data_IF_528727064416
#
_entry.id   IF_528727064416
#
_cell.length_a   1.000
_cell.length_b   1.000
_cell.length_c   1.000
_cell.angle_alpha   90.00
_cell.angle_beta   90.00
_cell.angle_gamma   90.00
#
_symmetry.space_group_name_H-M   'P 1'
#
loop_
_entity.id
_entity.type
_entity.pdbx_description
1 polymer ?
#
# COMPACT_ATOMS: atom_id res chain seq x y z
N UNK A 1 13.78 1.80 -6.64
CA UNK A 1 13.72 1.94 -5.71
C UNK A 1 15.18 2.04 -4.74
N UNK A 2 15.66 3.21 -4.12
CA UNK A 2 16.73 3.31 -3.18
C UNK A 2 16.53 2.35 -2.24
N UNK A 3 17.54 2.74 -1.26
CA UNK A 3 17.47 1.88 0.03
C UNK A 3 17.22 2.69 1.20
N UNK A 4 16.27 3.38 0.96
CA UNK A 4 16.09 4.94 1.74
C UNK A 4 14.80 4.97 1.56
N UNK A 5 13.76 5.83 2.32
CA UNK A 5 12.57 6.35 2.11
C UNK A 5 12.53 7.75 1.97
N UNK A 6 13.33 8.51 1.30
CA UNK A 6 13.34 9.59 0.92
C UNK A 6 12.55 9.51 -0.84
N UNK A 7 11.83 10.87 -0.76
CA UNK A 7 10.91 11.48 -1.71
C UNK A 7 11.96 12.44 -2.78
N UNK A 8 12.62 11.13 -3.68
CA UNK A 8 13.05 12.13 -4.79
C UNK A 8 12.78 13.13 -5.79
N UNK A 9 11.42 13.69 -6.03
CA UNK A 9 10.13 13.74 -6.48
C UNK A 9 9.22 15.23 -5.98
N UNK A 10 8.99 14.98 -5.01
CA UNK A 10 7.88 16.02 -4.01
C UNK A 10 8.33 16.24 -2.39
N UNK A 11 9.24 15.58 -2.19
CA UNK A 11 9.46 15.65 -0.71
C UNK A 11 8.84 15.33 0.52
N UNK A 12 8.05 14.29 -0.20
CA UNK A 12 6.71 13.22 0.47
C UNK A 12 8.01 11.95 0.95
N UNK A 13 8.92 12.49 1.87
CA UNK A 13 10.04 11.65 2.57
C UNK A 13 9.24 10.94 3.62
N UNK A 14 9.06 9.57 3.60
CA UNK A 14 8.40 9.13 4.70
C UNK A 14 9.51 8.70 5.88
N UNK A 15 9.14 8.04 7.40
CA UNK A 15 9.85 7.67 8.59
C UNK A 15 9.53 6.21 8.33
N UNK A 16 10.95 5.26 8.32
CA UNK A 16 10.70 3.88 9.08
C UNK A 16 10.27 3.69 10.24
N UNK A 17 8.98 2.64 10.60
CA UNK A 17 8.61 2.75 11.75
C UNK A 17 8.89 1.09 12.18
N UNK A 18 9.98 0.83 13.32
CA UNK A 18 9.79 -0.73 13.81
C UNK A 18 11.22 -1.48 12.98
N UNK A 19 11.66 -0.47 12.26
CA UNK A 19 12.62 -1.06 11.42
C UNK A 19 12.36 -2.07 10.14
N UNK A 20 11.79 -1.70 9.16
CA UNK A 20 12.11 -2.06 8.12
C UNK A 20 12.92 -2.62 7.36
N UNK A 21 13.57 -3.49 6.46
CA UNK A 21 14.50 -3.57 5.91
C UNK A 21 14.48 -3.22 3.85
N UNK A 22 15.43 -3.00 3.72
CA UNK A 22 15.59 -3.09 2.26
C UNK A 22 16.88 -3.90 1.91
N UNK A 23 15.86 -4.77 0.29
CA UNK A 23 16.48 -6.01 -0.15
C UNK A 23 17.08 -5.53 -1.35
N UNK A 24 18.06 -6.16 -2.13
CA UNK A 24 18.21 -5.76 -3.31
C UNK A 24 17.66 -7.06 -4.31
N UNK A 25 17.19 -6.46 -5.69
CA UNK A 25 16.46 -7.58 -6.28
C UNK A 25 15.26 -7.60 -6.68
N UNK A 26 14.58 -5.88 -6.66
CA UNK A 26 13.26 -5.68 -6.84
C UNK A 26 13.13 -6.04 -8.46
N UNK A 27 12.64 -5.05 -8.98
CA UNK A 27 12.30 -4.99 -10.51
C UNK A 27 13.19 -3.62 -11.06
N UNK A 28 13.76 -4.69 -11.80
CA UNK A 28 14.94 -3.77 -13.06
C UNK A 28 15.94 -3.49 -11.97
N UNK A 29 16.35 -4.43 -11.22
CA UNK A 29 17.38 -4.59 -10.49
C UNK A 29 17.55 -3.33 -9.51
N UNK A 30 16.38 -2.69 -8.92
CA UNK A 30 16.04 -1.89 -7.63
C UNK A 30 16.31 -2.38 -6.82
N UNK A 31 15.76 -1.59 -5.26
CA UNK A 31 15.68 -2.26 -4.17
C UNK A 31 14.31 -2.28 -3.67
N UNK A 32 13.94 -3.26 -2.54
CA UNK A 32 12.68 -3.36 -2.07
C UNK A 32 12.55 -3.55 -1.21
N UNK A 33 11.41 -2.79 -0.58
CA UNK A 33 11.30 -2.39 0.66
C UNK A 33 10.50 -3.56 1.83
N UNK A 34 11.16 -4.30 2.17
CA UNK A 34 10.89 -5.84 3.05
C UNK A 34 10.17 -5.57 4.67
N UNK A 35 8.76 -5.75 4.65
CA UNK A 35 8.13 -5.49 5.98
C UNK A 35 7.58 -6.96 6.27
N UNK A 36 7.89 -7.57 7.49
CA UNK A 36 7.61 -8.06 8.82
C UNK A 36 6.17 -8.14 9.52
N UNK A 37 5.11 -8.30 8.83
CA UNK A 37 3.80 -8.28 9.65
C UNK A 37 3.85 -9.20 11.12
N UNK A 38 4.44 -9.62 11.35
CA UNK A 38 4.91 -10.08 13.29
C UNK A 38 5.39 -8.97 13.84
N UNK A 39 6.50 -7.88 13.01
CA UNK A 39 7.04 -6.89 13.59
C UNK A 39 6.18 -5.62 13.35
N UNK A 40 5.37 -5.31 12.75
CA UNK A 40 4.14 -5.03 12.73
C UNK A 40 4.92 -3.12 11.93
N UNK A 41 5.88 -3.40 11.05
CA UNK A 41 6.60 -2.86 10.21
C UNK A 41 5.72 -2.13 9.25
N UNK A 42 5.87 -0.67 9.04
CA UNK A 42 5.78 0.50 8.13
C UNK A 42 6.74 1.96 7.60
N UNK A 43 6.24 2.27 7.14
CA UNK A 43 6.95 3.65 6.53
C UNK A 43 5.53 4.67 6.71
N UNK A 44 5.57 5.67 7.82
CA UNK A 44 5.14 6.52 7.74
C UNK A 44 5.65 7.99 7.27
N UNK A 45 4.31 8.62 6.47
CA UNK A 45 4.39 9.75 5.81
C UNK A 45 3.78 10.53 6.34
N UNK A 46 4.46 12.04 6.99
CA UNK A 46 3.93 12.76 7.98
C UNK A 46 2.91 14.06 7.59
N UNK A 47 2.71 13.51 6.06
CA UNK A 47 1.83 14.66 5.45
C UNK A 47 0.37 13.82 4.84
N UNK A 48 -0.91 14.06 5.52
CA UNK A 48 -1.46 13.80 4.82
C UNK A 48 -2.40 14.51 3.51
N UNK A 49 -2.45 13.64 2.82
CA UNK A 49 -3.03 13.25 1.19
C UNK A 49 -4.23 13.90 0.86
N UNK A 50 -5.01 14.92 0.74
CA UNK A 50 -6.53 14.73 0.33
C UNK A 50 -6.69 14.17 -0.97
N UNK A 51 -7.30 12.97 -0.92
CA UNK A 51 -7.68 12.78 -2.44
C UNK A 51 -9.20 12.37 -2.93
N UNK A 52 -10.11 13.58 -1.85
CA UNK A 52 -11.18 13.72 -2.23
C UNK A 52 -11.70 14.69 -3.35
N UNK A 53 -12.38 14.60 -3.90
CA UNK A 53 -13.23 15.21 -5.38
C UNK A 53 -11.79 15.23 -6.35
N UNK A 54 -11.26 14.39 -6.10
CA UNK A 54 -9.89 14.56 -7.19
C UNK A 54 -9.82 12.77 -7.97
N UNK A 55 -9.61 12.81 -9.09
CA UNK A 55 -9.05 11.14 -9.65
C UNK A 55 -8.04 11.05 -9.31
N UNK A 56 -7.65 9.67 -8.80
CA UNK A 56 -5.76 9.77 -8.72
C UNK A 56 -6.01 7.86 -8.60
N UNK A 57 -4.75 7.70 -8.92
CA UNK A 57 -4.15 6.70 -9.00
C UNK A 57 -2.86 6.24 -7.66
N UNK A 58 -3.37 4.77 -7.06
CA UNK A 58 -2.56 4.45 -6.30
C UNK A 58 -1.86 2.71 -7.01
N UNK A 59 -0.78 2.77 -7.20
CA UNK A 59 0.10 2.04 -7.55
C UNK A 59 1.23 1.67 -6.92
N UNK A 60 1.68 0.03 -7.33
CA UNK A 60 2.62 -0.34 -6.52
C UNK A 60 3.12 -1.67 -7.14
N UNK A 61 4.26 -2.52 -7.48
CA UNK A 61 5.03 -3.59 -7.22
C UNK A 61 4.92 -4.08 -6.17
N UNK A 62 4.14 -5.52 -5.56
CA UNK A 62 4.59 -6.26 -4.19
C UNK A 62 4.65 -7.76 -4.18
N UNK A 63 5.29 -8.27 -3.69
CA UNK A 63 6.00 -9.61 -3.47
C UNK A 63 5.28 -10.34 -2.31
N UNK A 64 4.18 -10.83 -2.02
CA UNK A 64 3.91 -11.26 -0.87
C UNK A 64 4.35 -12.22 -0.44
N UNK A 65 5.17 -12.68 0.82
CA UNK A 65 5.85 -13.87 0.50
C UNK A 65 4.66 -15.27 1.53
N UNK A 66 4.21 -14.17 2.54
CA UNK A 66 3.01 -15.58 3.17
C UNK A 66 1.20 -14.65 3.06
N UNK A 67 0.48 -15.74 2.42
CA UNK A 67 -0.82 -15.39 2.22
C UNK A 67 -1.52 -16.03 3.45
N UNK A 68 -2.02 -15.63 4.61
CA UNK A 68 -2.56 -16.38 5.16
C UNK A 68 -3.98 -16.07 5.27
N UNK A 69 -5.02 -17.46 5.05
CA UNK A 69 -6.41 -16.84 5.25
C UNK A 69 -6.99 -16.54 6.38
N UNK A 70 -7.82 -15.00 6.58
CA UNK A 70 -8.20 -14.54 7.85
C UNK A 70 -7.65 -13.68 8.49
N UNK A 71 -6.25 -13.33 7.76
CA UNK A 71 -5.33 -12.17 8.05
C UNK A 71 -5.43 -10.93 6.89
N UNK A 72 -5.47 -9.92 7.44
CA UNK A 72 -5.34 -8.83 6.46
C UNK A 72 -4.09 -8.16 6.64
N UNK A 73 -3.92 -7.15 5.58
CA UNK A 73 -2.22 -6.87 5.51
C UNK A 73 -2.63 -5.67 5.07
N UNK A 74 -1.97 -4.75 5.54
CA UNK A 74 -1.82 -3.53 5.26
C UNK A 74 -0.94 -3.26 3.49
N UNK A 75 -1.27 -2.51 2.32
CA UNK A 75 -0.11 -1.95 1.64
C UNK A 75 -0.03 -0.66 2.04
N UNK A 76 -1.53 0.05 1.91
CA UNK A 76 -1.51 1.95 2.07
C UNK A 76 -2.41 1.80 3.15
N UNK A 77 -2.62 2.72 3.94
CA UNK A 77 -3.65 3.29 4.03
C UNK A 77 -3.54 5.15 5.27
N UNK A 78 -4.30 5.75 4.91
CA UNK A 78 -4.58 7.32 4.96
C UNK A 78 -5.68 7.43 5.73
N UNK A 79 -6.43 7.97 7.12
CA UNK A 79 -7.39 8.43 7.51
C UNK A 79 -7.65 10.01 7.64
N UNK A 80 -8.92 10.93 7.04
CA UNK A 80 -8.87 11.61 7.49
C UNK A 80 -9.11 12.48 8.91
N UNK A 81 -9.91 11.38 9.51
CA UNK A 81 -10.70 11.75 10.59
C UNK A 81 -10.50 10.16 11.65
N UNK A 82 -11.12 10.07 12.52
CA UNK A 82 -11.47 9.07 13.52
C UNK A 82 -12.77 8.70 13.82
N UNK A 83 -13.25 8.82 12.05
CA UNK A 83 -15.13 8.59 12.18
C UNK A 83 -14.73 7.82 11.14
N UNK A 84 -15.79 6.88 11.46
CA UNK A 84 -16.17 5.72 10.32
C UNK A 84 -16.20 6.30 8.57
N UNK A 85 -16.05 5.80 7.80
CA UNK A 85 -15.85 5.86 6.71
C UNK A 85 -14.93 6.82 5.51
N UNK A 86 -14.12 7.36 6.73
CA UNK A 86 -13.47 8.43 6.26
C UNK A 86 -11.75 8.15 5.90
N UNK A 87 -11.67 6.84 5.70
CA UNK A 87 -10.15 6.01 5.54
C UNK A 87 -10.29 5.77 4.13
N UNK A 88 -9.11 5.79 3.35
CA UNK A 88 -8.58 5.32 2.26
C UNK A 88 -7.80 4.14 2.74
N UNK A 89 -7.91 3.23 2.37
CA UNK A 89 -6.84 2.19 2.60
C UNK A 89 -6.96 0.60 1.02
N UNK A 90 -5.83 0.42 1.40
CA UNK A 90 -5.34 -1.01 0.28
C UNK A 90 -4.50 -1.92 1.21
N UNK A 91 -5.81 -2.96 1.27
CA UNK A 91 -5.18 -4.18 2.09
C UNK A 91 -5.27 -5.05 0.77
N UNK A 92 -4.34 -6.31 0.94
CA UNK A 92 -4.84 -7.58 0.86
C UNK A 92 -5.43 -8.77 2.00
N UNK A 93 -6.15 -9.29 1.93
CA UNK A 93 -6.65 -10.09 2.86
C UNK A 93 -7.69 -11.83 1.81
N UNK A 94 -7.67 -12.60 2.57
CA UNK A 94 -7.89 -13.61 2.25
C UNK A 94 -7.19 -14.09 0.74
N UNK A 95 -6.45 -13.74 0.22
CA UNK A 95 -5.91 -13.56 -1.20
C UNK A 95 -6.11 -12.69 -2.22
N UNK A 96 -7.16 -11.64 -1.67
CA UNK A 96 -7.65 -10.93 -2.74
C UNK A 96 -7.34 -9.21 -2.02
N UNK A 97 -6.86 -8.39 -3.32
CA UNK A 97 -6.89 -6.90 -3.11
C UNK A 97 -8.24 -6.49 -2.88
N UNK A 98 -8.43 -5.85 -1.65
CA UNK A 98 -9.18 -5.05 -0.83
C UNK A 98 -8.93 -3.33 -0.90
N UNK A 99 -9.78 -2.48 -1.10
CA UNK A 99 -9.70 -1.04 -1.08
C UNK A 99 -10.94 -0.33 -0.75
N UNK A 100 -11.06 0.69 0.23
CA UNK A 100 -12.11 1.14 1.00
C UNK A 100 -11.48 3.27 0.58
N UNK A 101 -12.20 3.65 0.11
CA UNK A 101 -12.79 4.92 0.15
C UNK A 101 -14.25 5.73 0.32
N UNK A 102 -14.49 6.78 0.83
CA UNK A 102 -15.80 7.00 1.35
C UNK A 102 -17.02 6.37 1.16
N UNK A 103 -17.03 5.65 1.90
CA UNK A 103 -18.11 4.73 2.44
C UNK A 103 -18.54 3.63 1.13
N UNK A 104 -17.50 3.42 0.35
CA UNK A 104 -17.56 2.35 -0.96
C UNK A 104 -15.80 1.94 -0.83
N UNK A 105 -16.42 -0.06 -0.38
CA UNK A 105 -14.82 -0.98 -0.51
C UNK A 105 -15.10 -1.64 -2.06
N UNK A 106 -13.96 -2.00 -3.27
CA UNK A 106 -13.69 -2.89 -4.04
C UNK A 106 -13.02 -3.75 -3.64
N UNK A 107 -13.79 -5.23 -4.24
CA UNK A 107 -12.47 -5.90 -3.99
C UNK A 107 -12.31 -6.33 -5.44
N UNK A 108 -11.10 -7.07 -5.46
CA UNK A 108 -10.47 -7.24 -6.83
C UNK A 108 -11.00 -8.97 -6.79
N UNK A 109 -11.45 -8.99 -8.02
CA UNK A 109 -12.04 -10.47 -8.61
C UNK A 109 -10.67 -11.50 -8.63
N UNK A 110 -9.55 -11.16 -8.76
CA UNK A 110 -8.19 -11.59 -8.86
C UNK A 110 -7.31 -12.13 -7.64
N UNK A 111 -7.53 -13.56 -7.43
CA UNK A 111 -6.74 -13.90 -6.13
C UNK A 111 -5.12 -14.03 -5.97
N UNK A 112 -4.15 -13.07 -5.34
CA UNK A 112 -2.94 -13.68 -5.33
C UNK A 112 -2.23 -14.74 -4.56
N UNK A 113 -1.03 -15.07 -5.51
CA UNK A 113 -0.31 -16.20 -4.81
C UNK A 113 1.05 -15.93 -4.21
N UNK A 114 1.35 -16.83 -3.13
CA UNK A 114 2.25 -15.99 -2.72
C UNK A 114 4.09 -16.25 -3.16
N UNK A 115 4.94 -15.57 -3.51
CA UNK A 115 6.35 -15.71 -3.85
C UNK A 115 6.28 -15.58 -5.36
N UNK A 116 5.42 -14.41 -5.62
CA UNK A 116 5.08 -13.96 -7.12
C UNK A 116 5.63 -12.43 -7.03
N UNK A 117 5.92 -11.70 -8.08
CA UNK A 117 5.33 -10.51 -8.26
C UNK A 117 4.04 -10.07 -9.04
N UNK A 118 3.47 -8.98 -8.59
CA UNK A 118 2.26 -8.46 -8.46
C UNK A 118 3.09 -6.96 -9.05
N UNK A 119 2.39 -6.06 -10.35
CA UNK A 119 2.20 -5.13 -10.24
C UNK A 119 0.31 -4.70 -10.06
N UNK A 120 0.23 -3.90 -9.26
CA UNK A 120 -1.11 -3.86 -8.89
C UNK A 120 -1.20 -2.72 -8.77
N UNK A 121 -2.57 -1.65 -9.17
CA UNK A 121 -3.23 -0.26 -9.62
C UNK A 121 -4.63 -0.25 -9.08
N UNK A 122 -4.75 1.00 -8.47
CA UNK A 122 -6.16 1.36 -8.24
C UNK A 122 -6.16 2.36 -8.94
N UNK A 123 -7.64 2.33 -9.38
CA UNK A 123 -7.92 3.89 -10.17
C UNK A 123 -9.32 4.52 -9.70
N UNK A 124 -9.20 5.49 -9.30
CA UNK A 124 -10.62 6.00 -8.98
C UNK A 124 -10.68 7.56 -10.07
N UNK A 125 -11.66 7.03 -10.60
CA UNK A 125 -12.42 8.83 -11.16
C UNK A 125 -13.69 9.44 -10.99
N UNK A 126 -12.89 10.57 -10.62
CA UNK A 126 -14.18 11.22 -10.26
C UNK A 126 -14.97 12.59 -10.86
N UNK A 127 -14.65 11.87 -12.42
CA UNK A 127 -15.54 12.63 -13.69
C UNK A 127 -16.78 11.42 -13.66
N UNK A 128 -17.66 12.68 -13.51
CA UNK A 128 -19.33 12.41 -13.73
C UNK A 128 -19.88 11.74 -15.14
#
# INVERSE_FOLDING_TARGET
MENNVTDSISNLSGTAVNSPTYTSGGVNGGYTLKLVHSSNQYITIPTYQSFVSTSFTLEMWIYPTTLTSGTSYGLFSQYQALTQDHNLYLIFSGGNLKMGFWNDDVTSGTTLSANAWYHIAFVYDNSS
#
